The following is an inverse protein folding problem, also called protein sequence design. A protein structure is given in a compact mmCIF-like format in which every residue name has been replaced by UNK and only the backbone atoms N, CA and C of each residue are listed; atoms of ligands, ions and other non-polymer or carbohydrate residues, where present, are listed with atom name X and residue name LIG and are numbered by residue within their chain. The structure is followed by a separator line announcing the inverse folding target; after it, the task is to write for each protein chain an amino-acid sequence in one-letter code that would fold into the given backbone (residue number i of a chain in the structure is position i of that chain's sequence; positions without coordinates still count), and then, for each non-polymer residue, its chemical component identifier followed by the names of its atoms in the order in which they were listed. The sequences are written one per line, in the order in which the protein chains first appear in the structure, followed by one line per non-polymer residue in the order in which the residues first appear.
data_IF_437668540259
#
_entry.id   IF_437668540259
#
_cell.length_a   1.000
_cell.length_b   1.000
_cell.length_c   1.000
_cell.angle_alpha   90.00
_cell.angle_beta   90.00
_cell.angle_gamma   90.00
#
_symmetry.space_group_name_H-M   'P 1'
#
loop_
_entity.id
_entity.type
_entity.pdbx_description
1 polymer ?
#
# COMPACT_ATOMS: atom_id res chain seq x y z
N UNK A 1 28.53 54.36 15.64
CA UNK A 1 27.53 53.93 14.40
C UNK A 1 27.92 52.32 14.54
N UNK A 2 27.44 51.19 15.22
CA UNK A 2 27.90 49.81 15.41
C UNK A 2 27.04 49.57 14.73
N UNK A 3 26.47 48.81 13.11
CA UNK A 3 25.90 48.45 12.47
C UNK A 3 25.70 46.54 12.97
N UNK A 4 25.11 45.74 13.67
CA UNK A 4 24.87 44.23 14.26
C UNK A 4 23.60 44.57 12.69
N UNK A 5 24.29 43.44 11.59
CA UNK A 5 23.58 42.80 11.08
C UNK A 5 23.16 41.36 11.19
N UNK A 6 21.71 41.24 12.03
CA UNK A 6 21.11 40.08 12.29
C UNK A 6 20.61 39.54 10.91
N UNK A 7 22.14 38.58 11.00
CA UNK A 7 21.76 37.46 10.03
C UNK A 7 20.42 36.13 9.86
N UNK A 8 19.41 36.15 9.80
CA UNK A 8 18.53 35.50 9.97
C UNK A 8 18.65 34.39 8.63
N UNK A 9 19.74 33.15 9.54
CA UNK A 9 19.38 31.99 9.32
C UNK A 9 17.75 31.38 8.89
N UNK A 10 17.30 31.50 7.73
CA UNK A 10 16.54 30.62 7.36
C UNK A 10 16.83 29.03 7.56
N UNK A 11 17.27 28.21 8.41
CA UNK A 11 16.93 27.01 8.21
C UNK A 11 15.92 26.84 7.21
N UNK A 12 15.95 26.52 5.81
CA UNK A 12 15.90 25.44 4.74
C UNK A 12 15.36 24.34 5.53
N UNK A 13 14.50 23.67 6.27
CA UNK A 13 14.26 22.45 6.76
C UNK A 13 13.82 22.02 5.26
N UNK A 14 15.12 21.51 4.54
CA UNK A 14 14.86 20.29 3.30
C UNK A 14 13.33 19.37 3.46
N UNK A 15 12.23 19.65 3.10
CA UNK A 15 11.54 18.42 3.49
C UNK A 15 12.13 17.27 2.51
N UNK A 16 12.76 16.41 3.21
CA UNK A 16 13.03 15.05 2.94
C UNK A 16 11.82 14.30 2.61
N UNK A 17 12.21 13.52 1.04
CA UNK A 17 10.88 12.61 1.62
C UNK A 17 11.10 11.60 2.32
N UNK A 18 9.70 11.02 2.53
CA UNK A 18 9.89 9.70 3.60
C UNK A 18 9.08 8.74 2.65
N UNK A 19 10.38 7.50 2.39
CA UNK A 19 9.22 6.27 0.99
C UNK A 19 8.92 5.66 1.72
N UNK A 20 8.87 5.23 3.22
CA UNK A 20 8.50 4.46 4.08
C UNK A 20 8.92 3.15 3.81
N UNK A 21 10.54 3.11 3.74
CA UNK A 21 11.33 1.78 3.19
C UNK A 21 11.33 0.83 4.31
N UNK A 22 10.20 0.52 5.22
CA UNK A 22 10.32 -0.79 5.68
C UNK A 22 10.06 -1.95 5.56
N UNK A 23 11.04 -2.95 5.56
CA UNK A 23 11.28 -3.78 4.22
C UNK A 23 10.87 -5.01 4.19
N UNK A 24 9.82 -6.00 3.24
CA UNK A 24 9.67 -7.27 2.87
C UNK A 24 10.30 -7.40 1.02
N UNK A 25 11.34 -8.57 1.49
CA UNK A 25 11.88 -8.75 -0.27
C UNK A 25 11.93 -10.14 -0.64
N UNK A 26 11.73 -10.77 -1.98
CA UNK A 26 11.95 -11.29 -2.20
C UNK A 26 12.30 -11.81 -3.71
N UNK A 27 13.64 -12.65 -4.29
CA UNK A 27 13.94 -12.79 -5.44
C UNK A 27 13.24 -14.36 -5.89
N UNK A 28 12.84 -14.35 -6.97
CA UNK A 28 13.15 -15.82 -7.55
C UNK A 28 13.80 -17.14 -7.48
N UNK A 29 13.38 -18.16 -7.21
CA UNK A 29 14.73 -18.79 -7.40
C UNK A 29 14.85 -19.66 -8.75
N UNK A 30 13.47 -19.36 -9.83
CA UNK A 30 13.49 -19.70 -11.26
C UNK A 30 14.54 -19.06 -11.96
N UNK A 31 15.40 -19.45 -12.83
CA UNK A 31 16.35 -19.25 -13.43
C UNK A 31 16.15 -18.55 -14.64
N UNK A 32 16.32 -17.38 -15.77
CA UNK A 32 16.49 -17.17 -16.73
C UNK A 32 17.40 -17.59 -18.07
N UNK A 33 16.88 -18.35 -19.16
CA UNK A 33 17.84 -18.44 -20.29
C UNK A 33 18.50 -17.70 -20.73
N UNK A 34 18.23 -16.29 -21.13
CA UNK A 34 18.60 -15.60 -21.61
C UNK A 34 18.96 -14.25 -21.01
N UNK A 35 19.90 -14.26 -19.94
CA UNK A 35 20.28 -12.80 -18.66
C UNK A 35 20.51 -11.73 -19.42
N UNK A 36 21.24 -11.97 -20.54
CA UNK A 36 21.54 -10.16 -21.00
C UNK A 36 20.01 -9.70 -21.81
N UNK A 37 18.82 -10.76 -22.33
CA UNK A 37 17.49 -10.36 -22.74
C UNK A 37 16.95 -9.86 -21.39
N UNK A 38 16.68 -10.76 -20.40
CA UNK A 38 16.49 -10.72 -19.38
C UNK A 38 16.77 -9.15 -18.70
N UNK A 39 17.84 -8.99 -18.39
CA UNK A 39 18.18 -7.91 -17.72
C UNK A 39 17.77 -6.31 -18.63
N UNK A 40 17.95 -6.64 -19.90
CA UNK A 40 17.42 -5.77 -20.65
C UNK A 40 16.13 -4.89 -20.60
N UNK A 41 15.27 -6.49 -20.49
CA UNK A 41 13.83 -5.95 -20.64
C UNK A 41 13.77 -5.29 -19.54
N UNK A 42 14.39 -6.01 -18.14
CA UNK A 42 14.03 -5.39 -17.04
C UNK A 42 13.95 -3.93 -16.81
N UNK A 43 15.36 -3.69 -16.89
CA UNK A 43 15.45 -1.83 -17.80
C UNK A 43 14.47 -1.15 -17.73
N UNK A 44 14.35 -1.73 -18.72
CA UNK A 44 13.07 -0.77 -20.41
C UNK A 44 11.95 -0.94 -19.13
N UNK A 45 11.72 -1.70 -18.68
CA UNK A 45 10.29 -1.80 -17.97
C UNK A 45 10.09 -0.94 -16.72
N UNK A 46 11.24 -1.03 -16.16
CA UNK A 46 11.66 0.20 -14.25
C UNK A 46 11.67 1.55 -14.81
N UNK A 47 12.19 1.61 -16.38
CA UNK A 47 11.99 2.81 -16.79
C UNK A 47 10.89 3.43 -16.60
N UNK A 48 9.98 2.37 -18.18
CA UNK A 48 8.71 3.12 -18.14
C UNK A 48 7.84 2.98 -17.11
N UNK A 49 7.92 2.12 -15.77
CA UNK A 49 7.21 2.74 -14.56
C UNK A 49 7.59 3.89 -13.92
N UNK A 50 8.99 4.46 -14.11
CA UNK A 50 9.29 5.26 -13.34
C UNK A 50 8.58 6.69 -13.83
N UNK A 51 8.65 6.43 -15.67
CA UNK A 51 8.31 7.56 -16.60
C UNK A 51 6.86 8.11 -16.06
N UNK A 52 6.04 6.72 -15.80
CA UNK A 52 4.55 6.75 -15.23
C UNK A 52 4.50 7.53 -13.87
N UNK A 53 5.31 6.96 -12.97
CA UNK A 53 4.61 7.46 -11.83
C UNK A 53 5.22 9.11 -11.80
N UNK A 54 6.74 9.47 -12.47
CA UNK A 54 6.18 10.93 -12.90
C UNK A 54 5.89 11.78 -13.52
N UNK A 55 4.30 10.95 -14.04
CA UNK A 55 3.26 11.76 -14.50
C UNK A 55 2.11 12.00 -13.18
N UNK A 56 2.78 11.76 -12.27
CA UNK A 56 1.46 11.77 -11.04
C UNK A 56 0.78 10.44 -10.62
N UNK A 57 1.02 9.16 -11.46
CA UNK A 57 0.42 8.28 -11.69
C UNK A 57 0.83 7.86 -9.97
N UNK A 58 -0.21 6.89 -9.14
CA UNK A 58 0.49 5.76 -7.65
C UNK A 58 0.24 4.12 -8.39
N UNK A 59 -0.29 4.14 -9.66
CA UNK A 59 -0.15 2.69 -10.10
C UNK A 59 0.46 2.86 -11.68
N UNK A 60 1.10 1.79 -11.99
CA UNK A 60 1.40 1.81 -13.04
C UNK A 60 1.78 -0.14 -13.68
N UNK A 61 1.71 -0.64 -14.73
CA UNK A 61 2.23 -1.96 -15.43
C UNK A 61 3.21 -1.48 -16.37
N UNK A 62 3.76 -2.44 -16.83
CA UNK A 62 4.82 -1.95 -17.86
C UNK A 62 5.49 -3.58 -18.49
N UNK A 63 5.64 -3.88 -19.84
CA UNK A 63 6.00 -4.89 -20.16
C UNK A 63 6.94 -4.95 -20.93
N UNK A 64 7.82 -5.95 -21.34
CA UNK A 64 8.63 -6.65 -22.79
C UNK A 64 8.06 -7.87 -22.82
N UNK A 65 6.58 -8.21 -23.43
CA UNK A 65 6.10 -9.52 -23.38
C UNK A 65 6.24 -10.12 -24.35
N UNK A 66 7.54 -9.57 -25.82
CA UNK A 66 8.35 -10.30 -27.05
C UNK A 66 9.22 -10.63 -26.53
N UNK A 67 9.74 -11.80 -27.34
CA UNK A 67 11.16 -12.52 -27.30
C UNK A 67 11.09 -13.68 -26.72
N UNK A 68 12.93 -14.09 -25.89
CA UNK A 68 12.52 -15.73 -25.40
C UNK A 68 12.91 -15.25 -23.83
N UNK A 69 12.85 -14.23 -23.57
CA UNK A 69 13.09 -13.55 -21.86
C UNK A 69 12.15 -12.36 -21.44
N UNK A 70 10.57 -12.51 -21.63
CA UNK A 70 9.78 -11.85 -21.50
C UNK A 70 9.75 -11.17 -19.91
N UNK A 71 9.25 -10.10 -19.48
CA UNK A 71 9.43 -9.43 -17.91
C UNK A 71 7.51 -8.67 -18.12
N UNK A 72 7.22 -9.13 -17.18
CA UNK A 72 6.02 -8.35 -16.83
C UNK A 72 6.45 -7.30 -15.41
N UNK A 73 5.90 -6.17 -15.14
CA UNK A 73 6.36 -5.54 -14.08
C UNK A 73 5.04 -4.76 -13.70
N UNK A 74 5.04 -4.12 -12.50
CA UNK A 74 4.19 -3.53 -12.02
C UNK A 74 4.33 -2.55 -10.58
N UNK A 75 4.25 -1.31 -10.58
CA UNK A 75 4.55 -0.85 -9.01
C UNK A 75 3.07 -0.17 -8.34
N UNK A 76 2.87 0.15 -7.26
CA UNK A 76 2.38 0.36 -6.49
C UNK A 76 2.45 1.10 -5.58
N UNK A 77 2.45 2.39 -5.18
CA UNK A 77 2.33 3.32 -4.22
C UNK A 77 1.69 3.31 -3.34
N UNK A 78 1.53 3.63 -2.31
CA UNK A 78 0.39 4.19 -0.70
C UNK A 78 -0.45 5.24 -1.93
N UNK A 79 -1.23 5.09 -1.67
CA UNK A 79 -2.08 5.95 -2.19
C UNK A 79 -2.63 7.34 -0.84
N UNK A 80 -1.92 7.33 -0.20
CA UNK A 80 -1.96 8.01 1.04
C UNK A 80 -0.52 9.43 0.73
N UNK A 81 0.57 8.47 0.40
CA UNK A 81 1.96 9.29 0.03
C UNK A 81 1.61 10.84 -1.03
N UNK A 82 2.99 11.78 -0.95
CA UNK A 82 2.89 12.39 -2.27
C UNK A 82 3.63 11.93 -3.20
N UNK A 83 3.45 12.69 -4.30
CA UNK A 83 4.50 12.03 -5.65
C UNK A 83 5.81 11.68 -5.57
N UNK A 84 6.17 12.63 -4.63
CA UNK A 84 7.83 12.83 -4.52
C UNK A 84 8.35 11.10 -3.71
N UNK A 85 7.39 11.22 -2.14
CA UNK A 85 7.72 9.95 -1.49
C UNK A 85 7.65 8.43 -2.42
N UNK A 86 6.58 9.16 -3.09
CA UNK A 86 6.30 7.39 -4.50
C UNK A 86 6.78 7.13 -5.14
N UNK A 87 7.47 8.73 -5.99
CA UNK A 87 8.62 8.31 -6.53
C UNK A 87 10.19 8.07 -6.20
N UNK A 88 10.39 8.16 -4.71
CA UNK A 88 11.31 7.48 -4.27
C UNK A 88 11.21 6.58 -3.57
N UNK A 89 9.97 5.97 -3.22
CA UNK A 89 9.76 4.72 -2.79
C UNK A 89 10.49 3.53 -4.06
N UNK A 90 9.67 3.84 -4.98
CA UNK A 90 9.74 3.07 -6.38
C UNK A 90 11.42 2.90 -6.78
N UNK A 91 12.12 3.91 -6.63
CA UNK A 91 13.62 4.22 -7.12
C UNK A 91 14.53 3.58 -5.47
N UNK A 92 13.82 3.24 -4.32
CA UNK A 92 14.64 2.46 -3.55
C UNK A 92 13.88 0.62 -3.92
N UNK A 93 12.86 0.90 -4.04
CA UNK A 93 12.42 -0.66 -4.31
C UNK A 93 13.03 -0.99 -5.77
N UNK A 94 13.15 -0.32 -7.14
CA UNK A 94 13.92 -0.61 -7.96
C UNK A 94 15.04 -0.91 -7.99
N UNK A 95 16.01 0.06 -7.00
CA UNK A 95 17.74 -0.45 -6.73
C UNK A 95 17.80 -2.01 -6.06
N UNK A 96 16.84 -2.15 -5.32
CA UNK A 96 16.53 -3.85 -4.13
C UNK A 96 16.17 -4.70 -4.93
N UNK A 97 15.30 -4.66 -5.98
CA UNK A 97 15.02 -5.67 -7.15
C UNK A 97 16.35 -5.51 -7.77
N UNK A 98 17.33 -4.51 -8.28
CA UNK A 98 18.19 -4.68 -9.03
C UNK A 98 19.72 -5.39 -8.49
N UNK A 99 19.11 -5.73 -7.03
CA UNK A 99 20.64 -6.70 -6.03
C UNK A 99 19.87 -7.96 -6.01
N UNK A 100 18.76 -8.69 -6.64
CA UNK A 100 18.81 -9.45 -7.14
C UNK A 100 19.89 -10.54 -7.99
N UNK A 101 19.88 -11.72 -8.29
CA UNK A 101 21.17 -12.29 -9.21
C UNK A 101 20.11 -12.17 -10.18
N UNK A 102 21.08 -11.65 -11.19
CA UNK A 102 20.70 -11.36 -12.35
C UNK A 102 19.51 -12.30 -13.41
N UNK A 103 20.13 -13.64 -12.74
CA UNK A 103 19.55 -14.93 -13.62
C UNK A 103 18.15 -15.63 -13.38
N UNK A 104 17.81 -14.70 -12.47
CA UNK A 104 16.29 -14.65 -11.79
C UNK A 104 15.21 -14.31 -12.68
N UNK A 105 13.95 -15.47 -12.75
CA UNK A 105 13.24 -15.07 -13.35
C UNK A 105 11.72 -13.27 -12.89
N UNK A 106 12.07 -12.97 -11.33
CA UNK A 106 11.37 -11.84 -11.11
C UNK A 106 11.59 -12.17 -9.10
N UNK A 107 11.21 -10.94 -9.25
CA UNK A 107 11.31 -10.35 -7.64
C UNK A 107 10.17 -9.43 -7.29
N UNK A 108 10.59 -8.99 -6.06
CA UNK A 108 9.07 -8.64 -5.24
C UNK A 108 9.29 -7.72 -4.23
N UNK A 109 9.05 -6.54 -4.19
CA UNK A 109 10.20 -5.43 -2.74
C UNK A 109 8.44 -4.83 -2.44
N UNK A 110 8.17 -4.97 -1.41
CA UNK A 110 7.03 -4.43 -0.68
C UNK A 110 7.78 -3.80 0.64
N UNK A 111 7.43 -2.25 0.72
CA UNK A 111 7.68 -1.07 1.47
C UNK A 111 6.29 -0.88 2.24
N UNK A 112 6.25 -0.33 3.50
CA UNK A 112 5.52 0.50 3.48
C UNK A 112 4.66 1.41 2.83
N UNK A 113 5.99 2.13 1.87
CA UNK A 113 5.17 3.29 0.79
C UNK A 113 5.02 2.90 -0.83
N UNK A 114 5.31 1.48 -1.22
CA UNK A 114 5.16 0.85 -2.51
C UNK A 114 5.25 -0.97 -2.26
N UNK A 115 4.56 -1.40 -3.16
CA UNK A 115 5.16 -2.94 -4.03
C UNK A 115 5.15 -2.11 -5.67
N UNK A 116 6.64 -3.17 -5.46
CA UNK A 116 7.49 -3.37 -7.08
C UNK A 116 7.33 -5.19 -6.94
N UNK A 117 6.52 -5.29 -7.91
CA UNK A 117 6.79 -6.33 -8.34
C UNK A 117 7.27 -6.88 -9.79
N UNK A 118 8.21 -7.96 -10.53
CA UNK A 118 8.01 -8.17 -11.71
C UNK A 118 8.42 -9.88 -11.90
N UNK A 119 7.56 -10.21 -12.61
CA UNK A 119 8.23 -11.76 -12.83
C UNK A 119 8.26 -11.69 -14.86
N UNK A 120 8.31 -13.38 -15.30
CA UNK A 120 8.76 -13.71 -16.56
C UNK A 120 7.36 -13.89 -17.16
N UNK A 121 6.36 -14.02 -16.23
CA UNK A 121 4.77 -14.52 -16.86
C UNK A 121 4.01 -13.35 -16.52
N UNK A 122 3.16 -13.15 -16.91
CA UNK A 122 1.66 -12.34 -16.61
C UNK A 122 1.22 -12.47 -15.47
N UNK A 123 0.87 -11.51 -14.47
CA UNK A 123 0.61 -11.57 -12.95
C UNK A 123 -0.34 -10.75 -12.32
N UNK A 124 -0.39 -9.81 -13.45
CA UNK A 124 -1.76 -8.91 -12.73
C UNK A 124 -3.40 -8.67 -12.13
N UNK A 125 -3.91 -9.94 -12.48
CA UNK A 125 -5.01 -11.02 -12.12
C UNK A 125 -5.03 -11.54 -10.38
N UNK A 126 -3.50 -11.86 -9.87
CA UNK A 126 -3.39 -12.97 -8.76
C UNK A 126 -3.21 -11.74 -7.79
N UNK A 127 -4.35 -12.13 -6.90
CA UNK A 127 -4.87 -11.54 -5.66
C UNK A 127 -3.98 -12.14 -4.28
N UNK A 128 -3.28 -13.47 -4.49
CA UNK A 128 -3.21 -14.01 -3.19
C UNK A 128 -1.59 -14.97 -3.66
N UNK A 129 -0.94 -14.98 -2.61
CA UNK A 129 0.15 -15.84 -2.22
C UNK A 129 0.58 -15.57 -0.93
N UNK A 130 2.33 -15.70 -0.86
CA UNK A 130 2.46 -15.70 0.46
C UNK A 130 2.25 -14.00 1.06
N UNK A 131 1.69 -14.61 2.70
CA UNK A 131 0.86 -13.40 3.24
C UNK A 131 2.12 -13.36 4.73
N UNK A 132 2.05 -12.36 5.35
CA UNK A 132 3.15 -12.21 6.47
C UNK A 132 2.07 -11.07 7.16
N UNK A 133 1.78 -11.31 8.70
CA UNK A 133 1.70 -10.08 9.73
C UNK A 133 2.97 -9.82 10.01
N UNK A 134 2.90 -8.27 9.94
CA UNK A 134 4.16 -7.83 11.47
C UNK A 134 3.21 -7.47 12.32
N UNK A 135 3.52 -7.34 13.70
CA UNK A 135 2.95 -6.81 14.66
C UNK A 135 4.20 -5.61 15.14
N UNK A 136 3.57 -4.54 15.45
CA UNK A 136 4.38 -3.40 15.62
C UNK A 136 4.65 -3.34 17.53
N UNK A 137 4.89 -2.24 18.24
CA UNK A 137 5.25 -2.31 19.43
C UNK A 137 4.47 -0.88 20.22
N UNK A 138 4.06 -0.07 20.89
CA UNK A 138 3.94 -1.12 22.16
C UNK A 138 2.37 -2.11 22.49
N UNK A 139 2.52 -2.81 23.57
CA UNK A 139 1.01 -3.30 23.70
C UNK A 139 0.32 -2.10 23.90
N UNK A 140 -1.09 -2.63 23.57
CA UNK A 140 -2.29 -1.32 23.74
C UNK A 140 -3.20 -2.19 24.50
N UNK A 141 -4.36 -0.81 24.90
CA UNK A 141 -5.19 -1.35 26.04
C UNK A 141 -6.78 -2.10 25.34
N UNK A 142 -7.02 -2.74 26.19
CA UNK A 142 -7.96 -3.54 25.43
C UNK A 142 -9.47 -2.54 24.81
N UNK A 143 -9.59 -1.57 25.05
CA UNK A 143 -10.45 -0.36 24.69
C UNK A 143 -10.10 -0.18 23.00
N UNK A 144 -8.18 0.12 23.22
CA UNK A 144 -7.78 0.55 21.58
C UNK A 144 -7.69 -0.72 20.47
N UNK A 145 -8.01 -2.19 21.20
CA UNK A 145 -8.15 -3.26 20.38
C UNK A 145 -9.17 -3.28 20.12
N UNK A 146 -10.25 -3.08 20.94
CA UNK A 146 -11.74 -2.88 20.34
C UNK A 146 -12.23 -2.07 19.10
N UNK A 147 -11.39 -0.73 18.94
CA UNK A 147 -11.27 0.23 18.30
C UNK A 147 -10.60 -0.42 17.40
N UNK A 148 -9.68 -0.81 17.07
CA UNK A 148 -8.56 -1.58 15.72
C UNK A 148 -9.34 -2.77 15.48
N UNK A 149 -10.18 -3.68 16.16
CA UNK A 149 -11.19 -4.73 15.78
C UNK A 149 -12.26 -4.01 14.57
N UNK A 150 -13.00 -3.02 15.23
CA UNK A 150 -14.04 -2.31 14.78
C UNK A 150 -13.50 -1.36 13.35
N UNK A 151 -12.19 -0.44 13.11
CA UNK A 151 -12.13 0.01 12.10
C UNK A 151 -11.40 -1.10 10.92
N UNK A 152 -10.59 -2.10 11.06
CA UNK A 152 -10.22 -2.92 9.89
C UNK A 152 -11.68 -3.89 9.65
N UNK A 153 -12.49 -4.14 10.85
CA UNK A 153 -13.50 -4.97 9.94
C UNK A 153 -14.42 -3.77 9.04
N UNK A 154 -14.88 -2.42 9.17
CA UNK A 154 -15.08 -1.37 8.06
C UNK A 154 -14.48 -1.37 7.46
N UNK A 155 -12.98 -1.44 7.39
CA UNK A 155 -12.14 -1.26 6.21
C UNK A 155 -12.31 -2.03 4.99
N UNK A 156 -12.24 -3.50 5.63
CA UNK A 156 -12.29 -4.85 5.11
C UNK A 156 -13.39 -5.02 3.62
N UNK A 157 -14.55 -4.27 4.43
CA UNK A 157 -16.20 -4.59 3.87
C UNK A 157 -15.90 -3.05 3.01
N UNK A 158 -15.40 -2.10 2.92
CA UNK A 158 -15.90 -0.69 2.58
C UNK A 158 -14.83 -0.30 1.34
N UNK A 159 -13.35 -0.90 1.42
CA UNK A 159 -12.40 -1.04 0.47
C UNK A 159 -12.53 -1.43 -0.93
N UNK A 160 -13.18 -3.17 -0.76
CA UNK A 160 -13.72 -3.02 -2.26
C UNK A 160 -14.53 -2.68 -3.53
N UNK A 161 -15.70 -1.40 -2.47
CA UNK A 161 -16.32 -0.64 -3.06
C UNK A 161 -15.88 0.26 -3.13
N UNK A 162 -14.65 0.86 -2.85
CA UNK A 162 -14.65 2.29 -3.13
C UNK A 162 -13.51 2.08 -4.47
N UNK A 163 -13.57 3.52 -5.07
CA UNK A 163 -13.04 4.02 -6.83
C UNK A 163 -11.67 3.34 -6.17
N UNK A 164 -11.00 2.15 -6.89
CA UNK A 164 -9.82 2.25 -6.96
C UNK A 164 -9.37 1.51 -5.58
N UNK A 165 -9.88 0.61 -4.77
CA UNK A 165 -9.61 -0.42 -3.91
C UNK A 165 -8.63 0.32 -2.42
N UNK A 166 -9.38 1.43 -2.32
CA UNK A 166 -8.35 1.96 -1.17
C UNK A 166 -9.21 2.98 -0.68
N UNK A 167 -9.19 2.96 1.11
CA UNK A 167 -9.83 3.42 2.06
C UNK A 167 -8.83 3.65 2.76
N UNK A 168 -8.74 5.29 3.44
CA UNK A 168 -7.83 5.62 4.91
C UNK A 168 -8.96 5.83 5.78
N UNK A 169 -8.88 5.36 6.88
CA UNK A 169 -9.77 6.06 7.97
C UNK A 169 -9.70 6.26 9.75
N UNK A 170 -10.15 6.81 10.11
CA UNK A 170 -9.43 6.56 11.71
C UNK A 170 -10.57 6.76 12.36
N UNK A 171 -10.75 5.63 13.83
CA UNK A 171 -11.35 5.97 15.57
C UNK A 171 -10.91 6.34 16.53
N UNK A 172 -11.72 7.61 16.53
CA UNK A 172 -11.37 7.26 17.76
C UNK A 172 -11.57 6.71 19.45
N UNK A 173 -10.73 6.44 20.24
CA UNK A 173 -10.86 5.29 21.40
C UNK A 173 -11.86 5.58 22.34
N UNK A 174 -12.62 4.71 22.42
CA UNK A 174 -13.93 5.16 23.68
C UNK A 174 -13.14 4.95 24.80
N UNK A 175 -13.60 6.17 26.01
CA UNK A 175 -12.76 5.81 27.20
C UNK A 175 -11.15 6.39 27.07
N UNK A 176 -10.98 6.71 26.05
CA UNK A 176 -9.29 6.88 25.91
C UNK A 176 -8.95 8.27 24.65
N UNK A 177 -7.67 9.36 25.28
CA UNK A 177 -7.18 10.30 24.55
C UNK A 177 -6.00 9.76 23.26
N UNK A 178 -6.54 8.43 22.67
CA UNK A 178 -6.56 8.07 21.63
C UNK A 178 -6.66 8.05 19.97
N UNK A 179 -6.39 7.94 19.09
CA UNK A 179 -7.21 7.54 17.95
C UNK A 179 -6.27 6.33 17.16
N UNK A 180 -7.08 5.04 16.57
CA UNK A 180 -6.63 4.34 15.98
C UNK A 180 -6.29 4.70 14.10
N UNK A 181 -5.61 4.65 13.68
CA UNK A 181 -5.49 5.34 11.98
C UNK A 181 -5.30 3.56 11.31
N UNK A 182 -6.26 3.62 10.36
CA UNK A 182 -6.25 2.64 9.27
C UNK A 182 -6.50 2.64 7.96
N UNK A 183 -5.36 1.67 6.96
CA UNK A 183 -5.55 1.79 5.61
C UNK A 183 -5.99 0.50 5.46
N UNK A 184 -6.92 0.61 3.86
CA UNK A 184 -6.75 -0.55 3.32
C UNK A 184 -6.56 -0.38 1.12
N UNK A 185 -6.02 -1.43 0.78
CA UNK A 185 -5.50 -0.68 -0.08
C UNK A 185 -4.86 -2.50 -0.91
N UNK A 186 -6.42 -2.44 -1.98
CA UNK A 186 -5.72 -3.24 -2.62
C UNK A 186 -5.22 -3.02 -4.47
N UNK A 187 -4.76 -3.72 -5.04
CA UNK A 187 -3.78 -3.94 -6.36
C UNK A 187 -5.14 -3.28 -6.61
N UNK A 188 -4.84 -2.69 -7.87
CA UNK A 188 -5.85 -1.98 -9.05
C UNK A 188 -6.01 -2.89 -9.88
N UNK A 189 -5.22 -3.57 -10.08
CA UNK A 189 -5.63 -5.02 -11.44
C UNK A 189 -6.65 -6.13 -11.13
N UNK A 190 -6.47 -6.12 -9.32
CA UNK A 190 -7.31 -7.29 -9.19
C UNK A 190 -8.81 -7.16 -9.37
N UNK A 191 -9.70 -8.39 -9.15
CA UNK A 191 -11.42 -7.57 -8.69
C UNK A 191 -11.96 -7.23 -7.83
N UNK A 192 -12.97 -6.39 -7.89
CA UNK A 192 -13.64 -6.72 -6.31
C UNK A 192 -13.80 -7.66 -5.45
N UNK A 193 -13.78 -8.61 -6.03
CA UNK A 193 -14.09 -9.81 -5.11
C UNK A 193 -12.68 -10.54 -4.92
N UNK A 194 -11.69 -10.32 -5.66
CA UNK A 194 -10.08 -10.92 -5.17
C UNK A 194 -9.61 -9.64 -4.71
N UNK A 195 -10.05 -8.11 -4.09
CA UNK A 195 -9.83 -7.47 -3.35
C UNK A 195 -10.26 -7.85 -1.71
N UNK A 196 -11.85 -8.54 -1.70
CA UNK A 196 -12.58 -8.44 -0.76
C UNK A 196 -11.63 -10.32 -0.11
N UNK A 197 -11.00 -10.60 -0.62
CA UNK A 197 -10.29 -12.14 -0.57
C UNK A 197 -8.95 -11.92 0.12
N UNK A 198 -8.44 -11.00 -0.43
CA UNK A 198 -7.59 -10.53 0.11
C UNK A 198 -7.29 -10.23 1.56
N UNK A 199 -7.86 -8.70 1.50
CA UNK A 199 -8.39 -8.01 2.60
C UNK A 199 -9.48 -8.84 4.02
N UNK A 200 -9.73 -10.25 3.48
CA UNK A 200 -10.14 -11.46 4.70
C UNK A 200 -9.08 -11.91 5.34
N UNK A 201 -7.98 -12.33 4.45
CA UNK A 201 -6.66 -12.92 4.62
C UNK A 201 -6.26 -11.64 5.78
N UNK A 202 -5.85 -10.64 4.99
CA UNK A 202 -5.02 -9.84 6.05
C UNK A 202 -5.85 -9.41 7.13
N UNK A 203 -7.27 -9.68 7.24
CA UNK A 203 -7.42 -9.31 8.49
C UNK A 203 -7.58 -10.11 9.38
N UNK A 204 -7.57 -11.82 8.67
CA UNK A 204 -7.47 -12.50 9.65
C UNK A 204 -5.39 -12.39 10.05
N UNK A 205 -4.45 -12.48 9.40
CA UNK A 205 -3.20 -12.10 10.20
C UNK A 205 -3.00 -11.24 11.06
N UNK A 206 -3.89 -10.41 10.93
CA UNK A 206 -3.79 -8.99 11.79
C UNK A 206 -4.04 -9.16 13.36
N UNK A 207 -5.13 -10.50 13.34
CA UNK A 207 -5.77 -10.62 14.75
C UNK A 207 -4.87 -10.86 15.51
N UNK A 208 -3.64 -11.44 15.43
CA UNK A 208 -2.71 -11.63 16.08
C UNK A 208 -2.32 -10.47 16.77
N UNK A 209 -2.04 -9.55 15.99
CA UNK A 209 -1.12 -8.14 16.37
C UNK A 209 -2.54 -7.32 16.69
N UNK A 210 -3.58 -7.22 17.17
CA UNK A 210 -4.67 -6.39 17.95
C UNK A 210 -4.84 -5.78 19.29
N UNK A 211 -3.93 -6.78 19.89
CA UNK A 211 -3.15 -6.36 21.08
C UNK A 211 -1.95 -5.23 21.00
N UNK A 212 -1.60 -4.97 19.95
CA UNK A 212 -0.21 -3.99 19.61
C UNK A 212 -1.00 -2.57 19.03
N UNK A 213 -0.18 -1.76 19.59
CA UNK A 213 -0.88 -0.01 18.56
C UNK A 213 -0.63 -0.35 17.13
N UNK A 214 0.44 -0.90 16.56
CA UNK A 214 0.72 -0.74 14.86
C UNK A 214 0.59 -2.49 14.79
N UNK A 215 0.32 -2.22 13.60
CA UNK A 215 0.09 -3.44 12.96
C UNK A 215 -0.13 -3.83 11.58
N UNK A 216 0.61 -4.38 10.48
CA UNK A 216 0.65 -4.60 9.25
C UNK A 216 0.09 -6.23 8.61
N UNK A 217 -0.63 -6.31 7.79
CA UNK A 217 -0.19 -7.56 6.91
C UNK A 217 -0.39 -7.30 5.43
N UNK A 218 0.69 -7.75 5.13
CA UNK A 218 1.58 -7.13 3.75
C UNK A 218 1.53 -9.07 2.72
N UNK A 219 -0.11 -8.74 1.72
CA UNK A 219 -0.12 -9.60 0.73
C UNK A 219 0.81 -8.62 -0.44
N UNK A 220 1.24 -9.71 -1.74
CA UNK A 220 0.70 -9.41 -3.36
C UNK A 220 -0.19 -8.71 -3.98
N UNK A 221 -1.51 -9.31 -2.93
CA UNK A 221 -2.97 -8.24 -3.77
C UNK A 221 -3.42 -7.41 -2.89
N UNK A 222 -2.80 -7.20 -1.72
CA UNK A 222 -3.27 -6.07 -0.81
C UNK A 222 -2.43 -5.71 0.42
N UNK A 223 -2.68 -4.28 0.87
CA UNK A 223 -1.79 -3.64 1.89
C UNK A 223 -2.73 -3.29 3.20
N UNK A 224 -2.42 -3.78 4.07
CA UNK A 224 -3.59 -3.80 4.86
C UNK A 224 -2.76 -2.94 6.71
N UNK A 225 -3.00 -1.85 7.20
CA UNK A 225 -2.23 -1.37 8.23
C UNK A 225 -3.03 -0.67 9.01
N UNK A 226 -2.70 -0.69 10.63
CA UNK A 226 -3.25 0.20 11.45
C UNK A 226 -1.71 0.60 12.13
N UNK A 227 -2.39 1.95 12.82
CA UNK A 227 -0.65 2.40 13.64
C UNK A 227 -2.05 3.19 15.19
N UNK A 228 -1.23 3.83 16.22
CA UNK A 228 -1.63 4.79 17.22
C UNK A 228 -1.56 6.37 16.89
N UNK A 229 -0.04 5.93 15.78
CA UNK A 229 0.33 7.64 14.98
C UNK A 229 -0.17 8.01 13.40
N UNK A 230 -0.25 8.81 13.60
CA UNK A 230 -0.70 9.47 12.10
C UNK A 230 -0.05 8.87 11.14
N UNK A 231 -0.27 8.14 10.03
CA UNK A 231 0.49 7.69 8.84
C UNK A 231 0.18 8.89 7.33
N UNK A 232 -1.16 9.03 7.78
CA UNK A 232 -1.81 9.70 6.32
C UNK A 232 -2.32 10.95 6.78
N UNK A 233 -2.42 11.99 6.01
CA UNK A 233 -3.02 13.48 6.08
C UNK A 233 -4.94 13.25 6.35
N UNK A 234 -4.79 14.05 7.77
CA UNK A 234 -6.37 14.17 8.47
C UNK A 234 -7.72 14.21 7.35
N UNK A 235 -7.16 15.53 5.63
CA UNK A 235 -8.06 15.29 5.04
C UNK A 235 -8.32 14.48 4.33
N UNK A 236 -7.35 13.20 4.26
CA UNK A 236 -7.37 11.52 3.47
C UNK A 236 -8.27 10.96 4.06
N UNK A 237 -8.79 11.11 5.10
CA UNK A 237 -9.65 10.49 6.14
C UNK A 237 -11.20 10.06 5.08
N UNK A 238 -11.50 8.90 5.09
CA UNK A 238 -12.64 8.65 4.70
C UNK A 238 -14.40 8.18 5.47
N UNK A 239 -15.37 8.45 5.36
CA UNK A 239 -16.55 8.28 5.87
C UNK A 239 -16.69 7.12 5.11
N UNK A 240 -16.61 5.36 5.88
CA UNK A 240 -16.89 4.54 5.56
C UNK A 240 -18.62 4.09 5.37
N UNK A 241 -19.63 4.99 6.36
CA UNK A 241 -20.51 4.50 6.59
C UNK A 241 -21.44 4.33 5.28
N UNK A 242 -21.48 5.24 4.18
CA UNK A 242 -22.18 4.92 2.90
C UNK A 242 -22.01 2.98 2.03
N UNK A 243 -20.44 3.11 2.38
CA UNK A 243 -20.23 1.42 1.52
C UNK A 243 -20.05 0.34 2.66
N UNK A 244 -20.73 0.66 4.18
CA UNK A 244 -20.96 -0.31 4.78
C UNK A 244 -22.26 -1.33 4.58
N UNK A 245 -23.10 -0.27 4.24
CA UNK A 245 -24.58 -0.96 4.06
C UNK A 245 -24.47 -2.13 2.62
N UNK A 246 -24.79 -3.64 2.88
CA UNK A 246 -25.20 -4.33 2.15
C UNK A 246 -26.43 -3.49 1.04
N UNK A 247 -26.00 -3.73 -0.35
CA UNK A 247 -27.12 -3.06 -1.24
C UNK A 247 -28.19 -3.71 -1.35
N UNK A 248 -29.22 -3.64 -0.36
CA UNK A 248 -30.94 -4.49 -0.52
C UNK A 248 -31.59 -2.93 0.47
N UNK A 249 -31.33 -1.59 -0.52
CA UNK A 249 -32.18 -0.55 -0.12
C UNK A 249 -33.26 -0.71 -2.20
N UNK A 250 -34.08 -2.07 -1.22
CA UNK A 250 -35.77 -1.95 -2.14
C UNK A 250 -36.08 -0.56 -1.32
N UNK A 251 -36.67 0.22 -2.01
CA UNK A 251 -37.00 1.28 -2.45
C UNK A 251 -38.61 1.20 -1.94
N UNK A 252 -38.99 0.92 -0.63
CA UNK A 252 -40.37 0.79 -0.17
C UNK A 252 -40.74 1.27 1.22
N UNK A 253 -40.91 2.49 1.13
CA UNK A 253 -41.92 2.98 1.82
C UNK A 253 -41.61 4.75 1.99
N UNK A 254 -42.37 5.33 0.77
CA UNK A 254 -42.59 6.74 1.28
C UNK A 254 -43.88 6.96 2.44
N UNK A 255 -43.57 7.16 3.65
CA UNK A 255 -44.42 7.87 4.41
C UNK A 255 -44.65 9.33 4.13
N UNK A 256 -45.91 9.25 3.51
CA UNK A 256 -46.76 10.69 2.98
C UNK A 256 -47.25 10.47 4.18
N UNK A 257 -46.95 12.19 5.39
CA UNK A 257 -47.71 12.45 6.78
C UNK A 257 -49.06 13.22 6.18
N UNK A 258 -49.93 13.00 6.52
CA UNK A 258 -51.57 13.48 6.01
C UNK A 258 -52.16 14.40 7.50
#
# INVERSE_FOLDING_TARGET
MLFIVVWWMVAIMGAFSDPQANLLTGCSNVKVDNVTESTKNLNATLLDLEAQLNRSKYFATADQARGSSPVFAMVQCRKYLSTADCVSCFAIAAKQIRSCPANVSGGRVIYDGCLLRYESSSFYDQNQDAHYGDCGNPTASPAYQASVKSLLSDLQIASPKMPGFFATSKEEVVGENSVVYGVAQCVETISKAGCQDCLTVAYGDLQTCFSKADGRSINVGCFFRYSDTPFFADNQTTDLKPFLRNGNLSFSRLLVFY
#
